data_IF_537346376925
#
_entry.id   IF_537346376925
#
_cell.length_a   1.000
_cell.length_b   1.000
_cell.length_c   1.000
_cell.angle_alpha   90.00
_cell.angle_beta   90.00
_cell.angle_gamma   90.00
#
_symmetry.space_group_name_H-M   'P 1'
#
loop_
_entity.id
_entity.type
_entity.pdbx_description
1 polymer ?
#
# COMPACT_ATOMS: atom_id res chain seq x y z
N UNK A 1 2.68 -15.95 2.24
CA UNK A 1 1.41 -15.59 2.39
C UNK A 1 1.39 -13.73 2.66
N UNK A 2 2.29 -13.76 3.59
CA UNK A 2 2.47 -12.18 4.21
C UNK A 2 2.50 -11.20 3.09
N UNK A 3 3.35 -11.40 2.37
CA UNK A 3 3.75 -10.25 1.19
C UNK A 3 2.39 -10.20 0.36
N UNK A 4 1.38 -11.24 -0.07
CA UNK A 4 0.19 -10.80 -0.58
C UNK A 4 -0.68 -10.01 -0.23
N UNK A 5 -0.73 -9.57 1.46
CA UNK A 5 -1.86 -8.38 2.49
C UNK A 5 -1.50 -7.68 1.76
N UNK A 6 -0.04 -7.39 1.59
CA UNK A 6 -0.14 -5.75 1.23
C UNK A 6 -0.28 -6.02 -0.46
N UNK A 7 0.20 -6.55 -1.25
CA UNK A 7 -0.11 -6.51 -2.63
C UNK A 7 -1.74 -6.00 -2.58
N UNK A 8 -2.28 -6.71 -1.65
CA UNK A 8 -3.86 -6.12 -1.86
C UNK A 8 -4.56 -5.24 -0.93
N UNK A 9 -3.46 -4.74 -0.21
CA UNK A 9 -3.26 -3.80 0.60
C UNK A 9 -3.33 -2.54 -0.03
N UNK A 10 -2.45 -2.43 -1.04
CA UNK A 10 -2.09 -1.39 -2.37
C UNK A 10 -3.17 -1.35 -3.64
N UNK A 11 -3.58 -2.48 -3.50
CA UNK A 11 -4.77 -2.43 -4.68
C UNK A 11 -6.16 -1.85 -3.93
N UNK A 12 -6.56 -2.15 -2.98
CA UNK A 12 -7.63 -1.16 -2.47
C UNK A 12 -7.29 0.56 -2.10
N UNK A 13 -6.14 0.81 -2.35
CA UNK A 13 -5.89 2.46 -1.80
C UNK A 13 -6.07 3.23 -3.28
N UNK A 14 -7.17 3.93 -3.36
CA UNK A 14 -7.54 4.67 -4.42
C UNK A 14 -6.37 5.87 -4.24
N UNK A 15 -5.82 5.99 -6.26
CA UNK A 15 -4.59 6.74 -6.36
C UNK A 15 -3.52 6.42 -6.43
N UNK A 16 -3.20 5.00 -6.25
CA UNK A 16 -2.15 4.14 -6.26
C UNK A 16 -2.46 3.07 -7.28
N UNK A 17 -2.05 3.27 -8.56
CA UNK A 17 -1.79 2.67 -9.80
C UNK A 17 -0.90 2.19 -10.08
N UNK A 18 -0.31 0.93 -10.88
CA UNK A 18 0.87 0.39 -10.94
C UNK A 18 2.19 0.87 -11.09
N UNK A 19 1.83 2.46 -11.86
CA UNK A 19 3.10 2.99 -11.80
C UNK A 19 3.85 3.59 -10.87
N UNK A 20 2.89 4.23 -9.63
CA UNK A 20 3.09 4.50 -8.33
C UNK A 20 3.89 3.59 -7.63
N UNK A 21 2.91 2.19 -7.68
CA UNK A 21 3.35 1.16 -6.76
C UNK A 21 4.62 0.93 -6.84
N UNK A 22 4.88 0.35 -8.75
CA UNK A 22 6.38 0.18 -9.16
C UNK A 22 7.11 1.03 -8.14
N UNK A 23 7.02 2.88 -8.84
CA UNK A 23 8.34 3.68 -8.10
C UNK A 23 8.36 3.25 -6.22
N UNK A 24 7.43 3.12 -5.57
CA UNK A 24 6.79 2.50 -4.98
C UNK A 24 8.26 1.16 -3.97
N UNK A 25 8.20 0.47 -4.87
CA UNK A 25 8.98 -0.91 -5.15
C UNK A 25 10.35 -0.59 -5.44
N UNK A 26 10.30 0.25 -6.41
CA UNK A 26 12.14 0.43 -6.70
C UNK A 26 12.64 1.26 -5.71
N UNK A 27 11.77 1.98 -4.76
CA UNK A 27 12.60 3.06 -3.87
C UNK A 27 12.99 2.27 -1.92
N UNK A 28 11.57 1.57 -1.93
CA UNK A 28 11.82 0.70 -0.59
C UNK A 28 12.97 -0.85 -0.86
N UNK A 29 12.38 -1.49 -2.14
CA UNK A 29 12.79 -2.35 -2.40
C UNK A 29 11.84 -3.58 -2.15
N UNK A 30 11.24 -3.23 -1.14
CA UNK A 30 9.89 -5.06 -0.83
C UNK A 30 8.65 -4.28 -0.96
N UNK A 31 7.20 -5.12 -0.91
CA UNK A 31 5.90 -4.25 -0.88
C UNK A 31 5.34 -4.24 0.66
N UNK A 32 6.36 -4.99 1.69
CA UNK A 32 5.72 -4.46 2.83
C UNK A 32 6.52 -3.57 3.02
N UNK A 33 7.70 -2.86 3.32
CA UNK A 33 8.74 -2.25 3.42
C UNK A 33 7.97 -0.74 3.11
N UNK A 34 7.81 -0.96 1.44
CA UNK A 34 6.31 0.66 1.20
C UNK A 34 5.26 0.71 1.62
N UNK A 35 5.04 -0.77 1.94
CA UNK A 35 3.41 -0.51 2.67
C UNK A 35 3.61 0.28 4.16
N UNK A 36 4.86 0.12 4.84
CA UNK A 36 4.77 0.18 6.30
C UNK A 36 5.77 1.56 6.45
N UNK A 37 6.17 1.88 5.28
CA UNK A 37 7.17 3.94 4.94
C UNK A 37 6.53 4.95 5.88
N UNK A 38 7.15 5.68 6.30
CA UNK A 38 6.26 6.58 7.14
C UNK A 38 6.40 7.94 5.80
N UNK A 39 5.05 8.29 6.11
CA UNK A 39 4.69 9.33 5.22
C UNK A 39 5.47 10.67 4.53
N UNK A 40 7.16 10.99 5.03
CA UNK A 40 8.04 11.72 4.98
C UNK A 40 8.06 10.99 3.62
N UNK A 41 8.72 10.09 3.65
CA UNK A 41 9.22 9.14 2.66
C UNK A 41 8.61 8.66 1.34
N UNK A 42 7.22 8.36 1.90
CA UNK A 42 6.10 8.26 0.84
C UNK A 42 6.11 9.58 -0.31
N UNK A 43 5.81 10.87 0.66
CA UNK A 43 6.07 12.03 -0.34
C UNK A 43 7.30 12.34 -1.47
N UNK A 44 8.62 12.06 -0.67
CA UNK A 44 9.75 11.65 -1.68
C UNK A 44 9.88 10.74 -2.82
N UNK A 45 8.88 9.70 -3.00
CA UNK A 45 8.67 8.95 -3.85
C UNK A 45 7.28 9.73 -5.07
N UNK A 46 7.23 10.81 -4.74
CA UNK A 46 6.27 11.54 -5.86
C UNK A 46 4.58 11.35 -5.45
N UNK A 47 4.10 10.62 -4.52
CA UNK A 47 2.70 10.65 -3.85
C UNK A 47 2.28 11.96 -3.53
N UNK A 48 1.33 12.61 -3.98
CA UNK A 48 0.22 13.33 -4.20
C UNK A 48 -0.21 13.57 -2.90
N UNK A 49 -0.74 14.45 -2.21
CA UNK A 49 -1.45 14.61 -0.98
C UNK A 49 -2.74 13.81 -0.91
N UNK A 50 -3.41 13.93 -2.33
CA UNK A 50 -4.51 12.96 -1.92
C UNK A 50 -4.14 11.22 -2.10
N UNK A 51 -3.22 10.60 -3.00
CA UNK A 51 -3.02 9.18 -2.97
C UNK A 51 -2.38 9.11 -1.79
N UNK A 52 -1.16 10.19 -0.51
CA UNK A 52 -0.67 9.53 0.56
C UNK A 52 -1.74 10.35 1.83
N UNK A 53 -3.20 10.81 1.82
CA UNK A 53 -3.59 10.35 2.71
C UNK A 53 -4.61 9.02 2.60
N UNK A 54 -4.89 8.92 1.46
CA UNK A 54 -5.92 7.87 0.97
C UNK A 54 -5.25 6.38 1.75
N UNK A 55 -3.71 6.65 1.16
CA UNK A 55 -2.72 5.13 2.01
C UNK A 55 -2.72 5.31 3.49
N UNK A 56 -2.89 6.56 3.72
CA UNK A 56 -2.41 6.44 5.40
C UNK A 56 -4.08 5.97 5.98
N UNK A 57 -5.12 6.71 5.50
CA UNK A 57 -6.15 6.20 5.83
C UNK A 57 -6.57 4.73 5.65
N UNK A 58 -6.27 4.24 4.75
CA UNK A 58 -6.24 2.67 4.40
C UNK A 58 -5.25 1.98 5.31
N UNK A 59 -4.10 2.30 5.76
CA UNK A 59 -3.40 1.38 6.26
C UNK A 59 -3.98 2.01 8.30
N UNK A 60 -5.17 2.68 8.49
CA UNK A 60 -5.45 2.65 9.83
C UNK A 60 -7.25 2.31 9.92
N UNK A 61 -7.73 1.82 8.51
CA UNK A 61 -9.25 1.43 8.68
C UNK A 61 -8.78 -0.58 8.53
N UNK A 62 -8.00 -0.61 7.50
CA UNK A 62 -7.99 -2.42 7.42
C UNK A 62 -6.89 -3.14 7.68
N UNK A 63 -7.74 -4.12 8.44
CA UNK A 63 -7.12 -5.10 8.45
C UNK A 63 -6.68 -6.12 7.57
N UNK A 64 -5.69 -6.18 6.74
CA UNK A 64 -5.33 -6.96 5.76
C UNK A 64 -5.18 -8.61 6.01
N UNK A 65 -4.84 -8.63 7.03
CA UNK A 65 -5.42 -10.53 7.52
C UNK A 65 -6.77 -10.62 7.84
N UNK A 66 -7.77 -10.10 7.83
CA UNK A 66 -9.11 -10.37 7.82
C UNK A 66 -9.32 -9.84 5.97
N UNK A 67 -8.55 -9.00 5.57
CA UNK A 67 -8.94 -8.97 3.59
C UNK A 67 -8.86 -10.04 3.19
N UNK A 68 -7.14 -10.23 3.67
CA UNK A 68 -6.73 -11.53 2.91
C UNK A 68 -7.34 -12.93 3.14
N UNK A 69 -8.01 -12.91 4.37
CA UNK A 69 -8.71 -13.97 4.38
C UNK A 69 -10.30 -14.28 3.82
N UNK A 70 -10.86 -13.19 3.91
CA UNK A 70 -12.26 -13.17 2.78
C UNK A 70 -11.97 -13.25 1.68
N UNK A 71 -10.67 -13.01 0.28
CA UNK A 71 -10.42 -13.31 -0.78
C UNK A 71 -10.07 -14.60 -1.16
N UNK A 72 -9.80 -15.37 0.18
CA UNK A 72 -8.87 -16.88 -0.03
C UNK A 72 -10.34 -17.64 0.39
N UNK A 73 -11.21 -17.61 0.57
CA UNK A 73 -12.46 -18.09 0.50
C UNK A 73 -13.65 -17.86 -0.25
N UNK A 74 -13.24 -16.77 -1.15
CA UNK A 74 -14.20 -16.79 -2.33
C UNK A 74 -13.52 -17.15 -3.22
#
# INVERSE_FOLDING_TARGET
MEQLRYWLGFNLVRGIGPVRLRALLDYFGDIQTAWEAPAAALREVGLDRRSLSNLLSCRQQLDLDVVLARVAEA
#
